data_IF_523904075163
#
_entry.id   IF_523904075163
#
_cell.length_a   1.000
_cell.length_b   1.000
_cell.length_c   1.000
_cell.angle_alpha   90.00
_cell.angle_beta   90.00
_cell.angle_gamma   90.00
#
_symmetry.space_group_name_H-M   'P 1'
#
loop_
_entity.id
_entity.type
_entity.pdbx_description
1 polymer ?
#
# COMPACT_ATOMS: atom_id res chain seq x y z
N UNK A 1 -4.04 -15.73 3.39
CA UNK A 1 -3.10 -15.66 4.23
C UNK A 1 -3.34 -16.43 5.25
N UNK A 2 -2.90 -17.08 6.67
CA UNK A 2 -2.58 -17.45 7.74
C UNK A 2 -2.87 -15.93 8.57
N UNK A 3 -3.68 -16.07 9.45
CA UNK A 3 -3.27 -14.54 10.28
C UNK A 3 -3.45 -14.57 11.94
N UNK A 4 -2.52 -14.35 12.35
CA UNK A 4 -2.69 -14.07 13.96
C UNK A 4 -2.98 -12.67 15.25
N UNK A 5 -3.09 -13.43 15.87
CA UNK A 5 -3.28 -12.24 16.51
C UNK A 5 -2.54 -10.58 16.37
N UNK A 6 -2.80 -9.53 16.37
CA UNK A 6 -1.54 -8.54 16.60
C UNK A 6 -0.59 -8.44 15.81
N UNK A 7 -0.83 -9.27 14.86
CA UNK A 7 -0.20 -9.44 13.05
C UNK A 7 -0.23 -7.36 12.67
N UNK A 8 1.40 -7.55 11.97
CA UNK A 8 1.35 -6.03 11.43
C UNK A 8 1.42 -6.32 9.61
N UNK A 9 0.41 -5.94 9.28
CA UNK A 9 -0.01 -6.12 8.22
C UNK A 9 -0.35 -5.31 7.10
N UNK A 10 1.09 -5.18 5.86
CA UNK A 10 0.90 -3.83 5.00
C UNK A 10 -0.36 -4.14 4.03
N UNK A 11 -0.98 -3.51 3.69
CA UNK A 11 -1.86 -3.47 2.47
C UNK A 11 -1.28 -2.61 1.59
N UNK A 12 -0.93 -3.10 0.15
CA UNK A 12 -0.64 -2.68 -1.35
C UNK A 12 -1.87 -2.45 -1.91
N UNK A 13 -2.40 -1.94 -2.31
CA UNK A 13 -3.61 -1.51 -3.23
C UNK A 13 -2.58 -0.98 -5.03
N UNK A 14 -3.32 -2.10 -5.83
CA UNK A 14 -2.95 -1.13 -7.01
C UNK A 14 -4.04 -2.55 -8.43
N UNK A 15 -3.86 -1.74 -9.58
CA UNK A 15 -4.31 -2.61 -10.61
C UNK A 15 -3.42 -4.08 -10.65
N UNK A 16 -2.03 -3.70 -10.49
CA UNK A 16 -1.26 -4.92 -11.31
C UNK A 16 -1.30 -5.14 -12.53
N UNK A 17 -1.55 -4.69 -13.70
CA UNK A 17 -2.03 -5.02 -15.24
C UNK A 17 -1.01 -3.77 -15.70
N UNK A 18 0.45 -5.02 -15.71
CA UNK A 18 0.57 -6.24 -15.31
C UNK A 18 1.41 -5.98 -13.92
N UNK A 19 1.18 -6.92 -12.92
CA UNK A 19 2.54 -7.03 -12.13
C UNK A 19 3.88 -7.00 -12.78
N UNK A 20 4.75 -6.13 -11.79
CA UNK A 20 6.24 -5.72 -12.31
C UNK A 20 6.86 -5.70 -11.06
N UNK A 21 8.12 -5.78 -11.16
CA UNK A 21 9.30 -5.59 -10.12
C UNK A 21 9.29 -4.66 -9.28
N UNK A 22 8.80 -3.40 -9.24
CA UNK A 22 8.62 -2.36 -8.79
C UNK A 22 7.43 -2.42 -7.82
N UNK A 23 6.22 -3.54 -7.96
CA UNK A 23 5.70 -3.98 -6.74
C UNK A 23 6.39 -4.76 -6.02
N UNK A 24 7.32 -5.73 -6.21
CA UNK A 24 7.87 -6.55 -5.35
C UNK A 24 8.42 -5.90 -4.61
N UNK A 25 9.58 -5.06 -5.12
CA UNK A 25 10.57 -3.84 -4.39
C UNK A 25 9.76 -3.24 -3.28
N UNK A 26 8.36 -2.55 -3.78
CA UNK A 26 7.62 -1.82 -2.39
C UNK A 26 7.51 -2.74 -1.27
N UNK A 27 6.99 -4.14 -2.03
CA UNK A 27 6.60 -4.94 -0.64
C UNK A 27 7.51 -5.35 0.42
N UNK A 28 9.01 -5.46 -1.00
CA UNK A 28 9.63 -6.17 -0.02
C UNK A 28 10.39 -5.41 1.34
N UNK A 29 10.66 -4.19 0.46
CA UNK A 29 11.30 -2.88 1.66
C UNK A 29 10.59 -2.64 2.69
N UNK A 30 9.17 -2.77 2.09
CA UNK A 30 7.64 -2.15 3.06
C UNK A 30 8.00 -3.04 4.54
N UNK A 31 8.17 -3.82 4.09
CA UNK A 31 8.46 -5.66 5.24
C UNK A 31 9.77 -4.70 6.22
N UNK A 32 10.75 -4.45 5.64
CA UNK A 32 11.82 -4.08 6.40
C UNK A 32 11.29 -3.08 7.39
N UNK A 33 11.53 -1.79 5.86
CA UNK A 33 11.42 -0.34 6.75
C UNK A 33 10.12 -0.26 8.04
N UNK A 34 9.16 -0.37 7.56
CA UNK A 34 7.61 -0.25 8.76
C UNK A 34 7.74 -1.52 9.48
N UNK A 35 8.57 -2.71 9.72
CA UNK A 35 8.70 -3.42 10.52
C UNK A 35 7.33 -4.80 10.43
N UNK A 36 6.66 -4.72 9.26
CA UNK A 36 5.67 -5.83 8.62
C UNK A 36 6.05 -7.31 9.01
N UNK A 37 5.17 -7.86 9.54
CA UNK A 37 4.92 -9.27 9.52
C UNK A 37 4.39 -9.77 8.56
N UNK A 38 3.58 -9.34 7.11
CA UNK A 38 3.12 -9.31 6.24
C UNK A 38 2.88 -8.41 5.20
N UNK A 39 2.87 -8.70 4.00
CA UNK A 39 2.51 -7.55 3.00
C UNK A 39 1.31 -8.14 2.10
N UNK A 40 0.30 -7.77 2.17
CA UNK A 40 -0.96 -8.15 0.80
C UNK A 40 -0.72 -6.99 -0.19
N UNK A 41 -0.56 -7.80 -1.28
CA UNK A 41 -0.79 -6.95 -2.54
C UNK A 41 -2.70 -7.02 -2.73
N UNK A 42 -3.45 -6.01 -2.62
CA UNK A 42 -4.22 -6.26 -3.08
C UNK A 42 -4.82 -5.60 -4.89
N UNK A 43 -5.51 -6.72 -5.46
CA UNK A 43 -5.71 -6.78 -6.55
C UNK A 43 -6.69 -5.63 -6.89
N UNK A 44 -7.19 -4.60 -7.18
CA UNK A 44 -8.20 -3.93 -7.60
C UNK A 44 -9.11 -4.27 -8.47
N UNK A 45 -10.40 -4.42 -8.67
CA UNK A 45 -11.51 -5.27 -9.66
C UNK A 45 -11.15 -4.31 -10.80
N UNK A 46 -11.41 -2.62 -10.47
CA UNK A 46 -11.38 -1.77 -10.89
C UNK A 46 -10.91 -0.46 -10.53
N UNK A 47 -10.53 0.56 -11.29
CA UNK A 47 -9.93 2.20 -10.94
C UNK A 47 -10.82 2.84 -11.33
N UNK A 48 -11.98 3.40 -10.37
CA UNK A 48 -12.83 4.38 -10.42
C UNK A 48 -12.30 5.84 -11.55
N UNK A 49 -10.63 6.07 -11.29
CA UNK A 49 -9.92 7.44 -11.44
C UNK A 49 -9.22 6.76 -12.97
N UNK A 50 -9.55 5.99 -13.56
CA UNK A 50 -8.64 5.45 -14.72
C UNK A 50 -10.02 5.47 -15.66
N UNK A 51 -9.37 5.74 -16.96
CA UNK A 51 -10.54 5.52 -18.06
C UNK A 51 -10.78 4.07 -18.86
N UNK A 52 -9.61 3.23 -18.74
CA UNK A 52 -9.78 2.00 -19.06
C UNK A 52 -9.67 0.95 -17.85
N UNK A 53 -10.23 0.08 -17.94
CA UNK A 53 -10.86 -0.74 -16.89
C UNK A 53 -9.42 -2.14 -16.97
N UNK A 54 -8.76 -2.96 -16.14
CA UNK A 54 -7.66 -3.25 -15.95
C UNK A 54 -8.42 -4.71 -16.69
N UNK A 55 -7.34 -5.28 -17.35
CA UNK A 55 -7.57 -6.79 -17.82
C UNK A 55 -8.32 -7.95 -16.19
N UNK A 56 -8.81 -8.55 -17.36
CA UNK A 56 -9.37 -9.85 -16.03
C UNK A 56 -8.87 -10.15 -14.86
N UNK A 57 -9.22 -10.12 -13.64
CA UNK A 57 -8.74 -10.34 -12.23
C UNK A 57 -7.88 -11.39 -12.14
N UNK A 58 -8.65 -12.30 -12.37
CA UNK A 58 -7.39 -14.12 -12.31
C UNK A 58 -7.20 -14.13 -13.19
N UNK A 59 -6.39 -13.39 -14.23
CA UNK A 59 -5.21 -13.50 -15.27
C UNK A 59 -4.29 -12.66 -14.00
N UNK A 60 -4.73 -11.53 -13.55
CA UNK A 60 -3.78 -10.62 -13.19
C UNK A 60 -3.46 -11.00 -11.86
N UNK A 61 -4.28 -11.85 -11.27
CA UNK A 61 -4.14 -12.82 -10.10
C UNK A 61 -3.16 -13.83 -10.05
N UNK A 62 -3.01 -14.91 -10.86
CA UNK A 62 -2.02 -15.32 -11.82
C UNK A 62 -0.96 -14.93 -12.07
N UNK A 63 -0.43 -13.89 -12.58
CA UNK A 63 0.58 -13.38 -12.91
C UNK A 63 1.42 -12.35 -11.74
N UNK A 64 0.74 -12.06 -11.15
CA UNK A 64 1.21 -11.05 -9.78
C UNK A 64 1.80 -12.53 -8.78
N UNK A 65 1.04 -13.55 -8.85
CA UNK A 65 1.48 -14.79 -7.58
C UNK A 65 2.95 -15.40 -8.65
N UNK A 66 2.87 -15.31 -10.13
CA UNK A 66 4.24 -15.96 -10.25
C UNK A 66 5.21 -14.81 -10.00
N UNK A 67 5.03 -13.56 -9.70
CA UNK A 67 5.81 -12.58 -9.65
C UNK A 67 6.53 -12.56 -8.04
N UNK A 68 5.50 -12.79 -7.37
CA UNK A 68 5.64 -12.54 -5.67
C UNK A 68 6.14 -14.13 -5.07
N UNK A 69 7.95 -14.16 -5.21
CA UNK A 69 8.05 -15.48 -4.76
C UNK A 69 8.43 -15.02 -3.03
N UNK A 70 7.98 -14.77 -2.34
CA UNK A 70 8.27 -14.20 -1.07
C UNK A 70 7.41 -14.98 0.11
N UNK A 71 8.12 -15.61 1.10
CA UNK A 71 7.14 -16.07 1.68
C UNK A 71 5.98 -15.34 3.17
N UNK A 72 6.53 -14.16 3.20
CA UNK A 72 5.84 -12.90 3.83
C UNK A 72 5.21 -12.17 2.77
N UNK A 73 4.96 -12.18 1.53
CA UNK A 73 4.08 -11.20 0.57
C UNK A 73 3.00 -12.18 -0.12
N UNK A 74 1.49 -11.48 0.38
CA UNK A 74 0.66 -12.56 -0.34
C UNK A 74 -0.07 -11.44 -1.49
N UNK A 75 -0.41 -12.06 -2.58
CA UNK A 75 -1.67 -11.61 -3.71
C UNK A 75 -2.89 -12.14 -3.09
N UNK A 76 -3.61 -10.96 -2.93
CA UNK A 76 -5.06 -11.41 -2.61
C UNK A 76 -6.12 -10.61 -3.59
N UNK A 77 -7.65 -10.96 -3.74
CA UNK A 77 -8.72 -10.29 -4.31
C UNK A 77 -9.88 -10.08 -3.04
N UNK A 78 -8.56 -10.00 -2.30
CA UNK A 78 -10.10 -9.49 -1.20
C UNK A 78 -10.72 -8.27 -1.37
N UNK A 79 -10.61 -7.36 -2.18
CA UNK A 79 -11.71 -5.83 -2.84
C UNK A 79 -12.42 -6.87 -3.64
N UNK A 80 -12.33 -8.12 -4.31
CA UNK A 80 -13.65 -9.15 -5.29
C UNK A 80 -14.19 -9.72 -3.89
N UNK A 81 -13.49 -10.11 -3.04
CA UNK A 81 -14.44 -10.87 -2.06
C UNK A 81 -15.41 -9.90 -1.30
N UNK A 82 -15.09 -8.70 -0.99
CA UNK A 82 -15.96 -7.81 -0.36
C UNK A 82 -16.66 -6.95 -1.03
N UNK A 83 -17.17 -6.81 -2.38
CA UNK A 83 -17.66 -6.83 -3.29
C UNK A 83 -17.03 -4.86 -2.61
N UNK A 84 -15.89 -4.62 -3.13
CA UNK A 84 -15.64 -3.24 -3.01
C UNK A 84 -14.51 -2.91 -4.00
N UNK A 85 -14.74 -1.54 -4.24
CA UNK A 85 -13.72 -0.97 -5.35
C UNK A 85 -12.80 0.43 -4.60
N UNK A 86 -13.82 1.13 -3.67
CA UNK A 86 -13.17 2.12 -3.06
C UNK A 86 -12.08 2.17 -1.70
N UNK A 87 -10.93 2.16 -1.64
CA UNK A 87 -9.91 1.65 -0.33
C UNK A 87 -10.56 2.34 0.52
N UNK A 88 -11.04 3.01 0.89
CA UNK A 88 -12.19 3.94 2.42
C UNK A 88 -13.01 2.87 2.66
N UNK A 89 -13.68 1.96 1.96
CA UNK A 89 -14.71 0.85 2.52
C UNK A 89 -13.82 -0.27 2.59
N UNK A 90 -13.02 -0.65 1.98
CA UNK A 90 -12.25 -1.59 1.75
C UNK A 90 -11.56 -2.04 3.21
N UNK A 91 -10.72 -0.84 3.21
CA UNK A 91 -10.08 -0.71 4.85
C UNK A 91 -11.08 -0.85 6.18
N UNK A 92 -12.65 -0.32 6.01
CA UNK A 92 -13.22 -0.44 7.02
C UNK A 92 -13.28 -1.64 7.12
N UNK A 93 -14.16 -2.92 6.10
CA UNK A 93 -14.45 -4.13 6.21
C UNK A 93 -13.42 -4.74 6.32
N UNK A 94 -11.78 -4.85 6.30
CA UNK A 94 -11.06 -5.58 6.73
C UNK A 94 -10.56 -5.59 8.36
N UNK A 95 -10.88 -3.95 8.65
CA UNK A 95 -10.41 -3.78 9.81
C UNK A 95 -11.35 -4.40 11.04
N UNK A 96 -12.75 -4.14 10.32
CA UNK A 96 -14.31 -4.93 10.87
C UNK A 96 -14.12 -6.49 11.08
N UNK A 97 -13.45 -7.30 10.09
CA UNK A 97 -13.38 -8.79 10.27
C UNK A 97 -11.84 -9.47 11.04
N UNK A 98 -10.85 -8.03 11.09
CA UNK A 98 -9.69 -8.87 11.53
C UNK A 98 -9.23 -7.46 12.82
N UNK A 99 -10.15 -7.38 13.49
CA UNK A 99 -9.84 -6.58 14.40
C UNK A 99 -8.42 -6.03 15.37
N UNK A 100 -8.26 -7.34 15.73
CA UNK A 100 -7.09 -7.63 16.51
C UNK A 100 -5.37 -7.63 15.28
N UNK A 101 -5.86 -6.95 14.14
CA UNK A 101 -4.47 -6.54 13.23
C UNK A 101 -4.52 -5.16 13.02
N UNK A 102 -3.09 -5.08 12.98
CA UNK A 102 -2.38 -3.43 12.92
C UNK A 102 -2.51 -3.35 11.28
N UNK A 103 -3.30 -2.40 10.63
CA UNK A 103 -3.00 -2.50 9.41
C UNK A 103 -1.97 -1.14 9.23
N UNK A 104 -1.06 -1.20 7.96
CA UNK A 104 -0.24 -0.17 7.00
C UNK A 104 -0.63 0.03 5.55
N UNK A 105 -1.45 1.14 5.52
CA UNK A 105 -2.03 1.36 3.71
C UNK A 105 -0.21 1.82 3.07
N UNK A 106 0.30 0.86 2.37
CA UNK A 106 1.67 0.87 1.80
C UNK A 106 1.05 1.40 0.41
N UNK A 107 1.67 2.67 -0.25
CA UNK A 107 2.11 2.95 -1.98
C UNK A 107 3.18 3.95 -2.24
N UNK A 108 3.19 4.04 -3.56
CA UNK A 108 4.41 4.42 -4.07
C UNK A 108 3.71 6.10 -3.79
N UNK A 109 5.07 7.02 -3.25
CA UNK A 109 5.00 8.26 -3.54
C UNK A 109 4.25 8.91 -4.38
N UNK A 110 4.31 8.48 -5.76
CA UNK A 110 3.42 8.91 -6.72
C UNK A 110 1.94 9.49 -6.90
N UNK A 111 1.51 8.34 -5.80
CA UNK A 111 0.47 8.01 -5.53
C UNK A 111 -0.44 9.40 -4.65
N UNK A 112 0.81 9.69 -3.47
CA UNK A 112 0.51 10.35 -2.66
C UNK A 112 -0.15 12.39 -3.49
N UNK A 113 0.19 12.65 -4.44
CA UNK A 113 -0.05 13.40 -5.52
C UNK A 113 -1.83 13.54 -5.68
N UNK A 114 -2.25 12.45 -6.46
CA UNK A 114 -4.16 12.37 -6.97
C UNK A 114 -4.72 11.86 -4.97
N UNK A 115 -4.01 11.85 -4.05
CA UNK A 115 -4.27 10.61 -3.56
C UNK A 115 -6.11 11.64 -2.59
N UNK A 116 -6.12 12.92 -2.56
CA UNK A 116 -7.23 13.65 -2.30
C UNK A 116 -8.32 13.37 -3.69
N UNK A 117 -8.14 12.82 -4.86
CA UNK A 117 -9.30 12.77 -5.79
C UNK A 117 -9.80 11.02 -5.16
N UNK A 118 -9.02 10.13 -4.19
CA UNK A 118 -9.81 9.33 -4.20
C UNK A 118 -10.75 9.28 -3.17
N UNK A 119 -12.51 8.34 -3.23
CA UNK A 119 -13.24 8.42 -2.61
C UNK A 119 -13.14 8.69 -1.12
N UNK A 120 -13.32 9.49 -0.10
CA UNK A 120 -13.03 9.45 1.33
C UNK A 120 -11.87 9.40 1.72
N UNK A 121 -10.48 9.86 0.90
CA UNK A 121 -9.29 9.67 1.24
C UNK A 121 -8.96 9.95 2.57
N UNK A 122 -9.53 11.28 3.18
CA UNK A 122 -9.33 11.69 4.54
C UNK A 122 -9.57 10.54 5.87
N UNK A 123 -10.91 9.72 5.47
CA UNK A 123 -11.08 8.43 5.62
C UNK A 123 -9.87 7.85 5.85
N UNK A 124 -9.00 7.60 4.66
CA UNK A 124 -8.36 6.47 4.67
C UNK A 124 -7.19 6.80 5.62
N UNK A 125 -6.90 7.80 5.31
CA UNK A 125 -5.32 8.82 6.54
C UNK A 125 -5.97 8.40 8.13
N UNK A 126 -7.32 8.49 8.30
CA UNK A 126 -8.05 8.46 9.71
C UNK A 126 -7.99 7.13 10.30
N UNK A 127 -8.16 5.97 9.36
CA UNK A 127 -8.22 4.76 9.61
C UNK A 127 -6.55 3.91 9.77
N UNK A 128 -5.82 4.23 9.07
CA UNK A 128 -4.66 3.00 9.36
C UNK A 128 -3.63 4.29 8.96
N UNK A 129 -2.31 4.38 9.91
CA UNK A 129 -1.00 4.48 9.36
C UNK A 129 -0.54 4.28 7.77
N UNK A 130 0.21 5.17 7.15
CA UNK A 130 0.38 5.32 5.61
C UNK A 130 1.91 5.44 5.55
N UNK A 131 2.32 4.35 4.68
CA UNK A 131 3.86 4.17 4.77
C UNK A 131 3.76 4.34 2.97
N UNK A 132 4.51 5.56 2.84
CA UNK A 132 5.13 5.87 1.47
C UNK A 132 6.44 5.63 1.32
N UNK A 133 6.53 4.87 -0.36
CA UNK A 133 8.08 4.34 -0.81
C UNK A 133 8.19 4.84 -1.90
N UNK A 134 9.16 6.78 -1.74
CA UNK A 134 9.31 6.75 -3.71
C UNK A 134 10.68 5.79 -4.19
N UNK A 135 10.38 5.71 -5.31
CA UNK A 135 11.15 5.82 -6.37
C UNK A 135 12.31 6.66 -6.76
N UNK A 136 14.17 6.81 -6.70
CA UNK A 136 15.10 7.43 -6.80
C UNK A 136 14.83 8.36 -7.93
N UNK A 137 14.06 8.37 -8.59
CA UNK A 137 14.00 9.70 -9.21
C UNK A 137 13.42 11.27 -8.61
N UNK A 138 13.48 11.32 -7.50
CA UNK A 138 12.82 12.17 -6.46
C UNK A 138 12.39 13.46 -7.16
N UNK A 139 11.05 13.82 -7.28
CA UNK A 139 10.91 14.63 -7.24
C UNK A 139 9.86 15.03 -5.77
N UNK A 140 10.34 16.57 -4.88
CA UNK A 140 9.67 16.75 -3.80
C UNK A 140 8.14 16.76 -3.97
N UNK A 141 7.95 16.85 -5.17
CA UNK A 141 6.29 16.62 -5.59
C UNK A 141 5.61 15.92 -4.74
N UNK A 142 5.22 14.69 -4.20
CA UNK A 142 4.67 14.28 -3.32
C UNK A 142 4.80 15.20 -1.69
N UNK A 143 5.59 15.36 -1.51
CA UNK A 143 5.81 16.28 -0.17
C UNK A 143 5.37 17.42 0.02
N UNK A 144 4.75 17.88 -1.50
CA UNK A 144 3.78 18.79 -1.53
C UNK A 144 2.73 19.01 -1.46
N UNK A 145 1.96 17.51 -1.56
CA UNK A 145 1.05 17.37 -2.32
C UNK A 145 -0.16 17.84 -0.86
N UNK A 146 -1.63 18.05 -1.04
CA UNK A 146 -2.66 18.25 -0.08
C UNK A 146 -2.74 17.42 0.93
N UNK A 147 -2.37 15.72 1.17
CA UNK A 147 -2.45 14.90 1.88
C UNK A 147 -1.19 15.46 2.82
N UNK A 148 0.19 15.57 2.15
CA UNK A 148 1.30 15.98 2.83
C UNK A 148 1.27 17.06 4.14
N UNK A 149 0.31 18.25 3.17
CA UNK A 149 0.16 19.90 4.41
C UNK A 149 -1.09 19.44 5.51
N UNK A 150 -2.22 18.52 4.89
CA UNK A 150 -3.52 18.37 6.00
C UNK A 150 -3.24 17.40 7.23
N UNK A 151 -1.77 16.34 6.83
CA UNK A 151 -1.06 15.93 7.87
C UNK A 151 -0.23 15.72 8.30
N UNK A 152 0.53 17.15 8.05
CA UNK A 152 2.09 17.45 8.50
C UNK A 152 2.63 17.46 9.90
N UNK A 153 1.78 17.81 11.07
CA UNK A 153 2.07 17.00 12.17
C UNK A 153 2.03 15.51 12.39
N UNK A 154 1.43 14.69 11.58
CA UNK A 154 1.42 13.55 11.57
C UNK A 154 2.92 12.66 11.23
N UNK A 155 3.46 13.51 10.37
CA UNK A 155 4.80 13.03 9.50
C UNK A 155 5.62 12.48 10.48
N UNK A 156 5.67 10.79 10.00
CA UNK A 156 7.33 10.77 11.15
C UNK A 156 8.62 11.01 10.40
N UNK A 157 9.50 11.27 11.36
CA UNK A 157 10.99 10.79 10.29
C UNK A 157 11.63 9.45 9.93
N UNK A 158 12.63 9.55 8.61
CA UNK A 158 12.50 8.51 8.14
C UNK A 158 13.05 7.53 9.24
N UNK A 159 14.03 8.00 10.42
CA UNK A 159 14.69 6.57 11.04
C UNK A 159 13.30 6.22 12.14
N UNK A 160 12.27 6.58 12.26
CA UNK A 160 11.45 6.31 13.27
C UNK A 160 10.33 5.49 12.31
N UNK A 161 10.35 5.18 11.11
CA UNK A 161 9.48 4.12 9.97
C UNK A 161 9.34 2.65 10.60
N UNK A 162 10.36 2.58 11.52
CA UNK A 162 9.74 0.95 12.10
C UNK A 162 8.97 0.89 12.96
N UNK A 163 8.86 1.94 13.63
CA UNK A 163 7.38 2.43 14.66
C UNK A 163 6.06 2.74 14.10
N UNK A 164 6.17 2.76 12.44
CA UNK A 164 4.58 2.78 11.89
C UNK A 164 3.19 2.43 12.28
N UNK A 165 3.92 0.98 12.10
CA UNK A 165 2.68 -0.33 12.25
C UNK A 165 2.30 -0.44 13.86
N UNK A 166 3.37 0.65 14.99
CA UNK A 166 2.75 0.55 16.00
C UNK A 166 1.69 1.57 16.32
N UNK A 167 1.67 2.65 15.66
CA UNK A 167 1.16 3.78 16.20
C UNK A 167 -0.42 3.81 15.52
N UNK A 168 -1.14 4.81 15.71
CA UNK A 168 -2.90 4.98 15.63
C UNK A 168 -3.27 5.86 14.13
N UNK A 169 -3.65 5.83 13.38
CA UNK A 169 -3.98 6.65 12.43
C UNK A 169 -3.89 8.14 12.95
N UNK A 170 -3.99 9.61 12.21
CA UNK A 170 -3.17 9.70 11.01
C UNK A 170 -1.43 9.47 10.72
N UNK A 171 -1.04 8.72 11.47
CA UNK A 171 0.68 9.00 10.99
C UNK A 171 1.00 8.10 9.90
N UNK A 172 2.29 9.03 9.35
CA UNK A 172 2.12 8.46 8.36
C UNK A 172 3.98 9.04 8.00
N UNK A 173 4.78 7.99 7.21
CA UNK A 173 6.16 8.43 6.83
C UNK A 173 6.62 7.90 5.12
N UNK A 174 7.49 8.84 5.12
CA UNK A 174 8.19 8.68 3.50
C UNK A 174 9.33 8.58 3.73
N UNK A 175 9.68 6.94 2.59
CA UNK A 175 11.02 6.30 2.86
C UNK A 175 11.66 6.47 1.34
N UNK A 176 12.72 6.52 1.16
CA UNK A 176 13.19 6.52 -0.35
C UNK A 176 13.63 4.89 -0.55
N UNK A 177 13.61 4.68 -1.57
CA UNK A 177 14.27 3.22 -1.92
C UNK A 177 15.06 3.27 -2.62
N UNK A 178 16.41 2.23 -2.25
CA UNK A 178 17.18 2.09 -3.41
C UNK A 178 17.13 1.96 -4.58
N UNK A 179 17.89 2.26 -5.39
CA UNK A 179 17.95 1.99 -6.93
C UNK A 179 17.85 0.51 -6.91
N UNK A 180 17.14 0.24 -7.94
CA UNK A 180 17.08 -1.02 -8.89
C UNK A 180 17.81 -0.99 -9.51
N UNK A 181 19.25 -1.63 -9.86
CA UNK A 181 19.86 -1.44 -10.66
C UNK A 181 19.53 -2.75 -11.67
N UNK A 182 18.40 -2.05 -12.81
CA UNK A 182 17.66 -2.97 -14.08
C UNK A 182 19.22 -3.39 -14.87
N UNK A 183 20.23 -3.29 -14.41
CA UNK A 183 21.45 -4.15 -15.12
C UNK A 183 22.14 -5.50 -15.16
N UNK A 184 20.92 -6.18 -14.85
CA UNK A 184 21.44 -7.68 -15.21
C UNK A 184 19.75 -8.83 -15.49
N UNK A 185 19.98 -8.38 -16.98
CA UNK A 185 19.27 -8.86 -17.86
C UNK A 185 20.14 -9.21 -19.15
#
# INVERSE_FOLDING_TARGET
PLVSRRQKIGLLGGSFDPAHESHLHISKYSLKYFNLDQVWCILSPSNPLKKNNPGPINERFYHANLLVEHPKIFVTKIEEELNTVYTAQTLKLIQRRLPNVRFVWLMGADNMIPLDKWMNWTEIENRVPIGLLARTNNTLAPLKSKMARTFSACRLNANQSRNLANLKAPFWCYKNLPLIDLSSS
#
